data_IF_292377800307
#
_entry.id   IF_292377800307
#
_cell.length_a   1.000
_cell.length_b   1.000
_cell.length_c   1.000
_cell.angle_alpha   90.00
_cell.angle_beta   90.00
_cell.angle_gamma   90.00
#
_symmetry.space_group_name_H-M   'P 1'
#
loop_
_entity.id
_entity.type
_entity.pdbx_description
1 polymer ?
#
# COMPACT_ATOMS: atom_id res chain seq x y z
N UNK A 1 -14.26 13.81 4.90
CA UNK A 1 -12.58 13.22 5.84
C UNK A 1 -11.60 13.17 4.43
N UNK A 2 -10.14 13.34 5.10
CA UNK A 2 -9.47 13.38 4.50
C UNK A 2 -8.83 11.47 4.09
N UNK A 3 -9.36 10.81 5.11
CA UNK A 3 -9.07 9.32 4.99
C UNK A 3 -9.75 8.53 4.16
N UNK A 4 -10.84 8.86 4.29
CA UNK A 4 -12.39 8.50 3.44
C UNK A 4 -11.71 8.48 2.06
N UNK A 5 -11.30 9.83 1.72
CA UNK A 5 -10.73 10.11 0.23
C UNK A 5 -9.39 9.62 0.38
N UNK A 6 -8.55 9.59 0.46
CA UNK A 6 -7.83 8.56 0.30
C UNK A 6 -7.18 6.83 0.54
N UNK A 7 -8.64 6.64 1.24
CA UNK A 7 -9.13 4.65 0.99
C UNK A 7 -9.76 4.86 -0.17
N UNK A 8 -10.99 5.50 -0.59
CA UNK A 8 -11.22 5.72 -2.08
C UNK A 8 -10.64 5.53 -2.85
N UNK A 9 -9.65 6.67 -3.22
CA UNK A 9 -8.10 6.26 -3.89
C UNK A 9 -8.01 4.92 -4.24
N UNK A 10 -7.61 4.86 -3.20
CA UNK A 10 -6.72 3.47 -2.96
C UNK A 10 -7.73 2.37 -3.44
N UNK A 11 -8.71 2.44 -2.86
CA UNK A 11 -9.82 1.20 -3.64
C UNK A 11 -9.43 1.59 -4.94
N UNK A 12 -9.87 2.44 -5.56
CA UNK A 12 -10.09 2.63 -6.88
C UNK A 12 -8.75 1.82 -8.01
N UNK A 13 -7.75 2.73 -7.37
CA UNK A 13 -6.65 1.89 -8.03
C UNK A 13 -5.98 0.52 -7.69
N UNK A 14 -6.36 -0.28 -6.95
CA UNK A 14 -6.51 -1.36 -6.43
C UNK A 14 -7.45 -2.49 -7.42
N UNK A 15 -8.53 -1.75 -7.66
CA UNK A 15 -9.89 -2.17 -8.46
C UNK A 15 -9.63 -2.07 -9.91
N UNK A 16 -8.73 -1.08 -10.49
CA UNK A 16 -7.79 -0.62 -11.65
C UNK A 16 -6.83 -1.90 -12.03
N UNK A 17 -5.79 -2.12 -10.93
CA UNK A 17 -4.77 -3.03 -11.05
C UNK A 17 -5.11 -4.33 -11.13
N UNK A 18 -6.11 -5.10 -10.40
CA UNK A 18 -6.98 -6.42 -10.57
C UNK A 18 -7.81 -6.33 -11.95
N UNK A 19 -8.44 -5.32 -12.54
CA UNK A 19 -9.37 -5.34 -14.04
C UNK A 19 -7.99 -5.49 -15.32
N UNK A 20 -7.52 -4.57 -15.01
CA UNK A 20 -6.25 -4.60 -16.02
C UNK A 20 -5.34 -5.81 -16.16
N UNK A 21 -4.73 -6.35 -14.63
CA UNK A 21 -3.80 -7.55 -14.82
C UNK A 21 -4.46 -8.90 -15.05
N UNK A 22 -5.57 -8.90 -14.33
CA UNK A 22 -6.19 -9.92 -14.13
C UNK A 22 -5.39 -11.34 -13.30
N UNK A 23 -6.22 -12.43 -13.24
CA UNK A 23 -5.81 -13.33 -11.80
C UNK A 23 -4.31 -13.84 -12.63
N UNK A 24 -3.62 -14.27 -11.57
CA UNK A 24 -2.06 -15.61 -12.15
C UNK A 24 -1.14 -14.80 -11.96
N UNK A 25 -1.25 -13.83 -11.09
CA UNK A 25 0.49 -12.96 -11.35
C UNK A 25 1.06 -13.04 -9.55
N UNK A 26 1.76 -13.10 -9.24
CA UNK A 26 2.48 -12.68 -7.94
C UNK A 26 2.16 -11.33 -7.55
N UNK A 27 1.95 -11.77 -5.61
CA UNK A 27 1.95 -10.38 -5.14
C UNK A 27 2.57 -9.49 -5.62
N UNK A 28 4.09 -9.17 -5.53
CA UNK A 28 4.84 -8.41 -5.83
C UNK A 28 4.34 -7.74 -7.12
N UNK A 29 3.77 -8.15 -8.59
CA UNK A 29 3.94 -7.40 -9.47
C UNK A 29 1.98 -6.68 -9.06
N UNK A 30 1.25 -7.13 -8.81
CA UNK A 30 0.17 -6.26 -8.04
C UNK A 30 0.62 -5.30 -6.97
N UNK A 31 1.68 -5.31 -6.31
CA UNK A 31 1.67 -4.43 -5.55
C UNK A 31 2.80 -3.21 -6.12
N UNK A 32 3.35 -3.85 -7.01
CA UNK A 32 3.98 -2.82 -7.63
C UNK A 32 3.29 -2.02 -8.49
N UNK A 33 2.39 -2.66 -9.37
CA UNK A 33 1.09 -1.85 -10.09
C UNK A 33 0.28 -0.73 -9.48
N UNK A 34 0.20 -1.53 -8.29
CA UNK A 34 -0.59 -0.46 -7.37
C UNK A 34 -0.23 0.52 -6.91
N UNK A 35 1.65 0.77 -6.49
CA UNK A 35 2.07 1.64 -5.93
C UNK A 35 2.28 2.19 -7.28
N UNK A 36 2.34 2.30 -8.74
CA UNK A 36 2.41 2.93 -9.93
C UNK A 36 1.13 3.42 -10.24
N UNK A 37 0.17 2.91 -10.01
CA UNK A 37 -1.36 3.59 -9.96
C UNK A 37 -1.88 5.15 -8.83
N UNK A 38 -0.82 4.47 -8.01
CA UNK A 38 -1.61 5.45 -6.70
C UNK A 38 -0.08 6.88 -6.80
N UNK A 39 1.17 7.05 -7.38
CA UNK A 39 1.92 7.47 -7.83
C UNK A 39 1.51 8.29 -8.82
N UNK A 40 0.93 7.87 -9.86
CA UNK A 40 0.17 8.60 -11.06
C UNK A 40 -1.20 9.47 -10.45
N UNK A 41 -2.20 8.69 -9.22
CA UNK A 41 -2.49 9.73 -8.50
C UNK A 41 -2.68 10.84 -7.58
N UNK A 42 -1.04 11.13 -7.62
CA UNK A 42 -0.15 11.66 -7.13
C UNK A 42 -0.19 12.02 -5.06
N UNK A 43 -0.01 10.45 -5.16
CA UNK A 43 0.09 10.33 -3.68
C UNK A 43 1.74 9.70 -3.15
N UNK A 44 1.90 10.27 -1.84
CA UNK A 44 3.28 9.51 -2.11
C UNK A 44 3.06 8.33 -1.67
N UNK A 45 3.87 7.36 -1.86
CA UNK A 45 4.02 5.81 -1.78
C UNK A 45 5.16 5.13 -1.40
N UNK A 46 5.60 4.59 -0.46
CA UNK A 46 6.88 3.80 0.29
C UNK A 46 6.84 2.31 0.24
N UNK A 47 7.65 2.00 -0.72
CA UNK A 47 6.99 0.39 -0.85
C UNK A 47 8.49 -0.22 0.42
N UNK A 48 8.01 -1.44 0.69
CA UNK A 48 8.89 -2.72 1.45
C UNK A 48 9.86 -2.00 2.83
N UNK A 49 8.31 -1.00 3.76
CA UNK A 49 9.18 0.05 4.66
C UNK A 49 9.11 -0.86 5.96
N UNK A 50 10.05 -0.89 6.43
CA UNK A 50 11.12 -1.82 7.95
C UNK A 50 10.13 -0.56 9.10
N UNK A 51 9.39 -1.68 9.64
CA UNK A 51 8.55 -0.85 10.85
C UNK A 51 8.59 -1.76 12.17
N UNK A 52 9.11 -0.92 13.55
CA UNK A 52 8.94 -1.92 14.74
C UNK A 52 7.67 -1.89 15.60
N UNK A 53 7.77 -3.10 15.71
CA UNK A 53 6.23 -3.07 16.65
C UNK A 53 6.33 -2.82 17.96
N UNK A 54 5.71 -2.64 18.72
CA UNK A 54 5.69 -2.04 19.96
C UNK A 54 4.15 -2.00 20.91
N UNK A 55 4.59 -2.62 21.89
CA UNK A 55 3.10 -3.18 22.95
C UNK A 55 3.50 -2.74 24.38
N UNK A 56 2.89 -1.74 24.89
CA UNK A 56 3.38 -1.21 26.11
C UNK A 56 4.64 -0.72 26.19
N UNK A 57 5.25 -0.19 25.43
CA UNK A 57 6.32 0.37 25.10
C UNK A 57 7.77 -0.52 24.96
N UNK A 58 7.18 -1.66 24.49
CA UNK A 58 8.21 -2.86 24.83
C UNK A 58 8.04 -3.07 22.94
N UNK A 59 9.04 -3.49 22.37
CA UNK A 59 9.36 -4.01 21.43
C UNK A 59 8.98 -5.48 21.05
N UNK A 60 8.31 -5.62 20.59
CA UNK A 60 8.08 -6.89 20.30
C UNK A 60 7.74 -7.83 19.48
N UNK A 61 8.20 -6.90 18.61
CA UNK A 61 8.50 -7.76 16.59
C UNK A 61 8.91 -6.59 16.06
N UNK A 62 9.70 -7.32 14.33
CA UNK A 62 9.81 -5.63 13.57
C UNK A 62 8.74 -6.74 12.59
N UNK A 63 8.53 -5.79 12.00
CA UNK A 63 7.73 -6.15 10.41
C UNK A 63 7.75 -5.32 9.22
N UNK A 64 7.72 -5.88 8.37
CA UNK A 64 8.34 -4.79 6.64
C UNK A 64 6.38 -4.69 5.83
N UNK A 65 6.05 -3.58 5.78
CA UNK A 65 4.99 -2.69 5.49
C UNK A 65 4.96 -3.29 4.18
N UNK A 66 4.07 -3.54 3.65
CA UNK A 66 4.68 -4.09 1.89
C UNK A 66 4.31 -2.64 1.07
N UNK A 67 3.36 -1.58 1.50
CA UNK A 67 3.27 0.11 1.29
C UNK A 67 2.90 0.69 2.03
N UNK A 68 2.99 1.81 1.84
CA UNK A 68 2.86 2.84 2.80
C UNK A 68 2.36 3.67 1.90
N UNK A 69 1.27 4.54 2.06
CA UNK A 69 0.24 5.55 1.31
C UNK A 69 0.37 6.88 2.21
N UNK A 70 1.20 7.73 1.82
CA UNK A 70 0.86 9.25 2.54
C UNK A 70 1.91 8.72 3.94
N UNK A 71 2.16 7.94 3.92
CA UNK A 71 3.02 7.86 5.73
C UNK A 71 1.70 7.02 6.42
N UNK A 72 0.94 6.76 6.03
CA UNK A 72 0.01 5.56 6.59
C UNK A 72 -0.26 4.36 6.49
#
# INVERSE_FOLDING_TARGET
MQDEDLTGTVIGCAMKVHRTLGPGYLEAVYERALAHELRKAGLGVACQVPLQVTYDGIVVGDYVADLLVEGR
#
